data_IF_387033414785
#
_entry.id   IF_387033414785
#
_cell.length_a   1.000
_cell.length_b   1.000
_cell.length_c   1.000
_cell.angle_alpha   90.00
_cell.angle_beta   90.00
_cell.angle_gamma   90.00
#
_symmetry.space_group_name_H-M   'P 1'
#
loop_
_entity.id
_entity.type
_entity.pdbx_description
1 polymer ?
#
# COMPACT_ATOMS: atom_id res chain seq x y z
N UNK A 1 1.57 -17.93 5.61
CA UNK A 1 0.78 -16.62 5.80
C UNK A 1 2.10 -15.83 6.70
N UNK A 2 3.24 -14.63 6.47
CA UNK A 2 3.71 -14.07 7.30
C UNK A 2 2.98 -13.63 8.33
N UNK A 3 3.64 -13.38 9.58
CA UNK A 3 2.36 -12.45 10.22
C UNK A 3 2.97 -10.99 10.39
N UNK A 4 2.08 -9.88 10.66
CA UNK A 4 2.08 -8.58 9.90
C UNK A 4 3.00 -8.27 11.41
N UNK A 5 4.43 -8.00 10.93
CA UNK A 5 5.40 -7.06 11.97
C UNK A 5 5.26 -5.51 12.08
N UNK A 6 4.40 -5.18 12.86
CA UNK A 6 4.10 -3.76 13.45
C UNK A 6 5.35 -2.67 13.83
N UNK A 7 6.21 -3.49 14.23
CA UNK A 7 7.26 -2.32 14.93
C UNK A 7 8.72 -2.11 13.55
N UNK A 8 7.87 -2.68 11.94
CA UNK A 8 8.57 -2.24 11.36
C UNK A 8 8.09 -1.01 10.50
N UNK A 9 8.55 0.83 10.83
CA UNK A 9 8.34 1.31 10.53
C UNK A 9 7.76 1.67 9.18
N UNK A 10 6.64 1.95 8.77
CA UNK A 10 6.24 3.02 7.23
C UNK A 10 6.11 3.95 6.98
N UNK A 11 6.96 4.75 6.17
CA UNK A 11 7.35 5.77 6.49
C UNK A 11 6.53 6.90 5.74
N UNK A 12 5.72 8.01 6.03
CA UNK A 12 4.42 8.54 5.43
C UNK A 12 5.30 9.82 4.11
N UNK A 13 6.64 10.28 4.83
CA UNK A 13 7.56 10.67 4.39
C UNK A 13 8.49 10.29 3.20
N UNK A 14 8.45 8.39 2.73
CA UNK A 14 9.53 8.39 2.48
C UNK A 14 9.64 9.05 1.09
N UNK A 15 11.11 9.11 0.31
CA UNK A 15 11.13 9.89 -1.08
C UNK A 15 10.52 9.32 -2.22
N UNK A 16 10.08 7.96 -1.96
CA UNK A 16 9.17 7.79 -2.90
C UNK A 16 8.11 7.04 -2.75
N UNK A 17 6.76 6.57 -3.37
CA UNK A 17 5.73 5.54 -3.57
C UNK A 17 6.13 4.33 -3.36
N UNK A 18 7.28 3.41 -3.99
CA UNK A 18 7.70 2.62 -4.05
C UNK A 18 8.59 2.02 -2.43
N UNK A 19 8.95 3.16 -1.89
CA UNK A 19 9.49 2.56 -0.25
C UNK A 19 8.46 2.58 0.79
N UNK A 20 7.36 3.48 0.10
CA UNK A 20 6.51 3.25 1.26
C UNK A 20 5.50 1.97 1.16
N UNK A 21 5.24 1.49 -0.15
CA UNK A 21 4.51 0.03 -0.75
C UNK A 21 5.97 -0.91 0.31
N UNK A 22 7.18 -0.75 -0.07
CA UNK A 22 8.20 -1.75 0.42
C UNK A 22 7.99 -1.81 2.11
N UNK A 23 8.38 -0.99 2.58
CA UNK A 23 7.83 -1.16 4.07
C UNK A 23 6.54 -1.44 4.52
N UNK A 24 5.61 -1.03 4.04
CA UNK A 24 4.65 -1.80 4.38
C UNK A 24 4.20 -3.24 3.66
N UNK A 25 4.87 -3.73 2.62
CA UNK A 25 4.29 -5.11 2.07
C UNK A 25 5.26 -5.93 3.39
N UNK A 26 6.45 -5.67 3.73
CA UNK A 26 7.12 -6.13 4.98
C UNK A 26 6.71 -6.54 6.34
N UNK A 27 6.18 -4.88 6.52
CA UNK A 27 5.03 -4.44 7.74
C UNK A 27 3.73 -6.27 7.51
N UNK A 28 3.42 -6.31 6.66
CA UNK A 28 2.15 -6.78 6.64
C UNK A 28 2.36 -8.67 6.32
N UNK A 29 3.91 -8.68 6.15
CA UNK A 29 3.80 -10.11 6.32
C UNK A 29 3.80 -10.62 4.06
N UNK A 30 3.41 -9.58 3.45
CA UNK A 30 3.26 -9.91 2.22
C UNK A 30 4.80 -10.32 1.52
N UNK A 31 5.99 -9.44 2.41
CA UNK A 31 7.43 -9.74 1.78
C UNK A 31 7.50 -9.75 3.35
N UNK A 32 9.25 -10.91 2.69
CA UNK A 32 10.09 -11.24 4.09
C UNK A 32 11.50 -9.79 4.02
N UNK A 33 11.37 -9.53 5.65
CA UNK A 33 12.42 -8.26 5.37
C UNK A 33 13.45 -8.53 4.20
N UNK A 34 13.72 -7.09 3.32
CA UNK A 34 14.36 -6.88 2.70
C UNK A 34 14.83 -7.87 1.74
N UNK A 35 13.33 -8.33 1.69
CA UNK A 35 13.01 -9.01 0.25
C UNK A 35 13.02 -7.74 -0.94
N UNK A 36 12.99 -7.80 -2.40
CA UNK A 36 12.55 -6.80 -2.98
C UNK A 36 11.41 -6.88 -3.42
N UNK A 37 10.60 -5.44 -3.31
CA UNK A 37 9.11 -5.71 -4.11
C UNK A 37 8.94 -5.32 -5.49
N UNK A 38 8.84 -6.50 -6.43
CA UNK A 38 8.22 -6.55 -7.55
C UNK A 38 8.04 -5.60 -8.14
N UNK A 39 8.10 -5.52 -9.60
CA UNK A 39 6.99 -4.26 -10.51
C UNK A 39 5.53 -4.93 -10.53
N UNK A 40 5.48 -6.03 -10.57
CA UNK A 40 4.13 -6.76 -10.47
C UNK A 40 3.34 -5.99 -9.60
N UNK A 41 3.89 -6.13 -8.06
CA UNK A 41 3.14 -6.07 -6.62
C UNK A 41 3.38 -4.69 -6.39
N UNK A 42 4.14 -3.30 -7.03
CA UNK A 42 4.11 -2.41 -7.40
C UNK A 42 2.71 -1.92 -7.83
N UNK A 43 2.69 -2.66 -9.39
CA UNK A 43 1.40 -1.48 -10.55
C UNK A 43 0.29 -2.73 -10.08
N UNK A 44 0.16 -3.66 -9.01
CA UNK A 44 -1.06 -4.04 -8.39
C UNK A 44 -1.31 -2.70 -7.20
N UNK A 45 -0.43 -2.87 -6.62
CA UNK A 45 -0.53 -1.90 -5.76
C UNK A 45 -1.30 -0.35 -6.05
N UNK A 46 -0.64 0.12 -6.91
CA UNK A 46 -1.25 1.79 -7.39
C UNK A 46 -2.44 0.97 -8.20
N UNK A 47 -2.88 0.60 -8.51
CA UNK A 47 -4.26 -0.14 -9.25
C UNK A 47 -5.38 -0.30 -8.09
N UNK A 48 -4.77 -0.62 -6.92
CA UNK A 48 -5.75 -1.09 -5.79
C UNK A 48 -6.19 0.78 -4.87
N UNK A 49 -5.08 1.50 -5.08
CA UNK A 49 -4.98 2.75 -4.39
C UNK A 49 -5.71 3.82 -5.33
N UNK A 50 -6.30 3.50 -6.51
CA UNK A 50 -6.29 4.30 -7.59
C UNK A 50 -7.85 4.14 -7.48
N UNK A 51 -8.30 2.61 -7.06
CA UNK A 51 -9.95 1.93 -7.27
C UNK A 51 -10.12 2.54 -6.05
N UNK A 52 -9.49 2.77 -4.55
CA UNK A 52 -9.90 2.69 -3.60
C UNK A 52 -10.39 4.32 -3.31
N UNK A 53 -9.99 5.38 -4.14
CA UNK A 53 -10.03 6.50 -4.11
C UNK A 53 -10.95 6.73 -5.34
N UNK A 54 -10.92 6.02 -5.92
CA UNK A 54 -12.30 6.23 -6.76
C UNK A 54 -13.87 5.82 -6.34
N UNK A 55 -13.81 4.56 -5.19
CA UNK A 55 -14.44 4.14 -4.68
C UNK A 55 -15.07 5.02 -3.29
N UNK A 56 -14.19 5.95 -2.76
CA UNK A 56 -14.42 6.92 -1.99
C UNK A 56 -14.75 8.08 -2.31
N UNK A 57 -14.65 8.73 -3.26
CA UNK A 57 -15.45 10.02 -4.26
C UNK A 57 -17.04 9.36 -5.05
N UNK A 58 -17.38 8.44 -4.72
CA UNK A 58 -18.42 7.85 -5.90
C UNK A 58 -19.47 7.81 -4.52
N UNK A 59 -18.67 7.58 -3.03
CA UNK A 59 -19.79 7.35 -1.59
C UNK A 59 -19.62 8.88 -1.25
N UNK A 60 -18.78 9.84 -1.94
CA UNK A 60 -19.00 11.60 -1.44
C UNK A 60 -19.96 11.91 -2.03
N UNK A 61 -20.00 12.05 -3.09
CA UNK A 61 -20.82 11.81 -4.52
C UNK A 61 -22.39 11.95 -4.07
N UNK A 62 -22.43 10.36 -3.55
CA UNK A 62 -23.80 9.92 -3.20
C UNK A 62 -24.22 10.72 -2.05
N UNK A 63 -23.71 11.09 -1.19
CA UNK A 63 -23.96 11.49 -0.14
C UNK A 63 -24.36 13.08 0.17
N UNK A 64 -24.01 13.37 -1.04
CA UNK A 64 -24.17 15.03 -1.38
C UNK A 64 -25.63 15.93 -2.22
N UNK A 65 -25.81 13.87 -2.67
CA UNK A 65 -27.44 14.51 -3.68
C UNK A 65 -28.35 14.05 -2.59
#
# INVERSE_FOLDING_TARGET
>A
MAQPDFDIPVPEKADSLRARLQALAERVGVLAPGAPLTDELVAFAEGAIDMARDGRQRLTADRAA
#
